data_IF_290882871384
#
_entry.id   IF_290882871384
#
_cell.length_a   1.000
_cell.length_b   1.000
_cell.length_c   1.000
_cell.angle_alpha   90.00
_cell.angle_beta   90.00
_cell.angle_gamma   90.00
#
_symmetry.space_group_name_H-M   'P 1'
#
loop_
_entity.id
_entity.type
_entity.pdbx_description
1 polymer ?
#
# COMPACT_ATOMS: atom_id res chain seq x y z
N UNK A 1 7.72 19.88 3.15
CA UNK A 1 7.32 19.57 2.02
C UNK A 1 6.59 18.49 1.68
N UNK A 2 5.18 18.55 1.13
CA UNK A 2 4.50 17.54 0.68
C UNK A 2 4.86 16.55 -0.36
N UNK A 3 5.63 15.41 0.45
CA UNK A 3 6.18 14.66 -0.60
C UNK A 3 5.04 13.86 -1.26
N UNK A 4 3.62 14.28 -1.08
CA UNK A 4 2.75 13.45 -2.06
C UNK A 4 2.20 13.75 -3.27
N UNK A 5 2.57 15.01 -3.13
CA UNK A 5 2.28 15.82 -4.48
C UNK A 5 3.84 15.86 -4.98
N UNK A 6 4.79 15.86 -4.57
CA UNK A 6 5.88 15.55 -5.12
C UNK A 6 5.81 14.06 -6.04
N UNK A 7 5.44 12.95 -5.03
CA UNK A 7 5.44 11.50 -5.91
C UNK A 7 4.58 11.60 -6.72
N UNK A 8 3.06 12.35 -6.50
CA UNK A 8 2.13 12.76 -7.82
C UNK A 8 2.70 13.42 -9.24
N UNK A 9 3.15 14.19 -8.93
CA UNK A 9 4.08 14.74 -9.92
C UNK A 9 4.91 13.66 -10.50
N UNK A 10 6.64 13.17 -10.06
CA UNK A 10 7.00 11.87 -10.44
C UNK A 10 6.18 10.94 -11.30
N UNK A 11 5.28 10.45 -10.91
CA UNK A 11 4.53 9.44 -11.75
C UNK A 11 3.39 10.21 -12.83
N UNK A 12 3.72 11.05 -12.79
CA UNK A 12 2.60 11.60 -13.91
C UNK A 12 3.86 12.60 -14.88
N UNK A 13 5.03 12.83 -14.81
CA UNK A 13 6.30 12.60 -15.51
C UNK A 13 6.91 11.39 -15.85
N UNK A 14 7.21 10.44 -15.13
CA UNK A 14 8.28 9.58 -15.08
C UNK A 14 8.14 8.32 -16.63
N UNK A 15 8.62 7.55 -16.48
CA UNK A 15 8.62 6.36 -17.56
C UNK A 15 7.60 5.41 -17.14
N UNK A 16 7.22 5.49 -16.32
CA UNK A 16 5.65 4.75 -16.03
C UNK A 16 4.51 5.48 -16.12
N UNK A 17 4.29 6.44 -16.39
CA UNK A 17 3.56 7.69 -16.86
C UNK A 17 2.46 6.77 -17.35
N UNK A 18 2.00 6.47 -18.29
CA UNK A 18 1.31 5.77 -19.33
C UNK A 18 0.63 4.77 -17.72
N UNK A 19 0.92 3.98 -17.44
CA UNK A 19 0.62 3.15 -16.43
C UNK A 19 -0.09 3.64 -15.58
N UNK A 20 0.00 4.93 -15.28
CA UNK A 20 -0.40 5.73 -13.88
C UNK A 20 -1.69 6.37 -14.60
N UNK A 21 -1.81 7.07 -15.88
CA UNK A 21 -2.75 7.20 -16.36
C UNK A 21 -3.85 6.37 -16.73
N UNK A 22 -3.55 4.98 -17.43
CA UNK A 22 -4.08 4.18 -17.72
C UNK A 22 -5.35 3.33 -16.73
N UNK A 23 -3.98 3.53 -15.53
CA UNK A 23 -4.96 2.88 -14.20
C UNK A 23 -5.84 4.17 -13.69
N UNK A 24 -5.67 5.13 -14.02
CA UNK A 24 -6.82 6.22 -13.41
C UNK A 24 -8.14 6.57 -14.02
N UNK A 25 -7.81 6.16 -15.55
CA UNK A 25 -8.98 5.77 -16.83
C UNK A 25 -9.78 4.84 -16.15
N UNK A 26 -9.59 3.70 -15.41
CA UNK A 26 -10.44 2.45 -14.80
C UNK A 26 -11.44 2.72 -13.66
N UNK A 27 -12.59 2.74 -14.27
CA UNK A 27 -13.49 2.59 -12.85
C UNK A 27 -14.15 1.49 -12.59
N UNK A 28 -13.11 0.28 -12.52
CA UNK A 28 -12.69 -0.95 -11.61
C UNK A 28 -12.52 -0.80 -10.31
N UNK A 29 -12.51 -1.57 -9.48
CA UNK A 29 -12.23 -1.81 -7.93
C UNK A 29 -11.03 -3.10 -8.20
N UNK A 30 -11.23 -3.61 -9.05
CA UNK A 30 -10.20 -4.49 -9.17
C UNK A 30 -9.53 -4.77 -10.72
N UNK A 31 -8.67 -4.89 -11.31
CA UNK A 31 -7.80 -5.08 -12.86
C UNK A 31 -6.58 -6.13 -12.47
N UNK A 32 -7.29 -7.31 -13.53
CA UNK A 32 -5.86 -8.59 -13.71
C UNK A 32 -5.38 -7.97 -14.75
N UNK A 33 -4.16 -7.95 -14.36
CA UNK A 33 -3.51 -7.65 -16.22
C UNK A 33 -1.92 -9.05 -16.07
N UNK A 34 -1.55 -9.17 -17.26
CA UNK A 34 -0.27 -9.96 -17.61
C UNK A 34 0.51 -8.73 -17.35
N UNK A 35 1.77 -9.12 -17.67
CA UNK A 35 3.27 -8.37 -17.56
C UNK A 35 3.24 -7.81 -18.85
N UNK A 36 2.97 -8.52 -20.04
CA UNK A 36 2.53 -8.00 -21.31
C UNK A 36 1.10 -7.22 -21.44
N UNK A 37 0.78 -7.22 -20.57
CA UNK A 37 -0.51 -6.33 -20.85
C UNK A 37 -0.11 -4.74 -20.32
N UNK A 38 0.76 -4.87 -19.12
CA UNK A 38 1.82 -3.36 -18.83
C UNK A 38 2.61 -2.93 -19.80
N UNK A 39 2.84 -4.06 -20.09
CA UNK A 39 4.24 -3.65 -21.28
C UNK A 39 3.63 -3.05 -22.20
N UNK A 40 1.79 -3.40 -22.55
CA UNK A 40 1.30 -2.70 -24.04
C UNK A 40 1.40 -0.95 -23.64
N UNK A 41 0.46 -1.17 -22.78
CA UNK A 41 0.60 0.28 -21.95
C UNK A 41 1.38 1.31 -21.44
N UNK A 42 2.93 1.02 -21.23
CA UNK A 42 3.66 1.55 -21.08
C UNK A 42 4.39 1.83 -22.33
N UNK A 43 4.51 1.04 -23.44
CA UNK A 43 5.34 0.89 -24.80
C UNK A 43 6.12 0.75 -25.17
N UNK A 44 6.73 -0.22 -23.98
CA UNK A 44 8.36 -0.33 -23.37
C UNK A 44 8.46 -1.90 -22.77
N UNK A 45 9.46 -2.58 -22.53
CA UNK A 45 9.57 -4.02 -22.42
C UNK A 45 9.69 -3.44 -21.23
N UNK A 46 9.24 -4.55 -19.93
CA UNK A 46 9.73 -4.36 -18.50
C UNK A 46 10.95 -4.91 -18.63
N UNK A 47 11.84 -4.20 -17.60
CA UNK A 47 13.37 -5.10 -17.34
C UNK A 47 13.18 -6.51 -16.74
N UNK A 48 13.68 -7.15 -16.75
CA UNK A 48 13.90 -8.62 -16.71
C UNK A 48 14.17 -8.88 -15.13
N UNK A 49 14.24 -7.76 -14.44
CA UNK A 49 14.25 -7.92 -12.99
C UNK A 49 12.58 -7.81 -12.21
N UNK A 50 11.94 -7.08 -13.18
CA UNK A 50 9.74 -7.06 -13.21
C UNK A 50 9.50 -8.72 -13.22
N UNK A 51 10.35 -9.60 -14.30
CA UNK A 51 9.87 -11.22 -14.91
C UNK A 51 10.91 -12.35 -13.26
N UNK A 52 12.14 -11.51 -12.95
CA UNK A 52 12.69 -12.31 -11.76
C UNK A 52 12.41 -12.27 -10.65
N UNK A 53 11.96 -10.83 -9.75
CA UNK A 53 11.86 -10.35 -8.65
C UNK A 53 10.30 -10.12 -8.19
N UNK A 54 9.58 -10.72 -7.68
CA UNK A 54 8.07 -10.89 -7.27
C UNK A 54 8.65 -9.41 -6.37
N UNK A 55 9.33 -8.64 -5.90
CA UNK A 55 9.48 -7.41 -4.90
C UNK A 55 9.35 -6.39 -6.37
N UNK A 56 9.77 -6.42 -6.93
CA UNK A 56 9.94 -5.81 -8.30
C UNK A 56 8.40 -5.00 -8.33
N UNK A 57 7.58 -6.12 -7.78
CA UNK A 57 6.11 -5.42 -7.95
C UNK A 57 5.11 -5.03 -6.66
N UNK A 58 6.29 -4.93 -5.76
CA UNK A 58 6.09 -4.35 -4.45
C UNK A 58 4.99 -3.16 -3.98
N UNK A 59 4.35 -2.96 -3.05
CA UNK A 59 3.87 -1.52 -2.83
C UNK A 59 4.58 -0.49 -2.18
N UNK A 60 5.77 -0.61 -2.88
CA UNK A 60 7.19 0.41 -1.89
C UNK A 60 6.73 2.04 -2.30
N UNK A 61 6.42 2.90 -1.35
CA UNK A 61 6.21 4.45 -1.78
C UNK A 61 7.80 5.30 -1.48
N UNK A 62 8.72 4.56 -0.84
CA UNK A 62 9.99 4.86 -0.36
C UNK A 62 10.56 4.54 -1.48
N UNK A 63 12.50 5.69 -1.74
CA UNK A 63 13.18 5.27 -2.45
C UNK A 63 12.76 5.94 -3.91
N UNK A 64 11.72 6.48 -4.66
CA UNK A 64 11.34 7.28 -5.67
C UNK A 64 11.97 5.95 -6.73
N UNK A 65 10.95 4.67 -6.79
CA UNK A 65 10.53 3.84 -7.82
C UNK A 65 9.59 4.14 -8.55
N UNK A 66 9.90 4.88 -9.17
CA UNK A 66 9.02 5.38 -10.65
C UNK A 66 8.15 4.62 -11.13
N UNK A 67 8.20 2.89 -11.03
CA UNK A 67 7.18 2.01 -11.07
C UNK A 67 6.36 2.36 -10.05
N UNK A 68 6.38 1.46 -8.70
CA UNK A 68 5.67 1.50 -7.92
C UNK A 68 4.73 2.94 -7.46
N UNK A 69 5.32 3.77 -7.71
CA UNK A 69 4.77 5.04 -7.70
C UNK A 69 3.11 5.44 -9.00
N UNK A 70 3.39 4.87 -9.63
CA UNK A 70 2.36 5.24 -11.15
C UNK A 70 1.66 3.59 -10.65
N UNK A 71 1.56 3.10 -9.89
CA UNK A 71 0.13 2.06 -9.50
C UNK A 71 -0.41 2.80 -8.21
N UNK A 72 0.33 3.16 -7.35
CA UNK A 72 0.26 3.84 -5.75
C UNK A 72 -0.66 5.25 -5.80
N UNK A 73 0.44 6.20 -6.91
CA UNK A 73 -0.24 7.38 -7.00
C UNK A 73 -1.47 7.54 -7.55
N UNK A 74 -1.97 6.74 -8.26
CA UNK A 74 -3.27 6.18 -9.12
C UNK A 74 -4.11 5.78 -8.19
N UNK A 75 -3.47 5.69 -6.75
CA UNK A 75 -4.65 4.98 -5.90
C UNK A 75 -4.98 3.32 -6.09
N UNK A 76 -3.80 2.12 -6.05
CA UNK A 76 -4.04 1.14 -6.62
C UNK A 76 -2.77 0.58 -6.15
N UNK A 77 -3.20 -0.72 -5.83
CA UNK A 77 -1.72 -1.49 -4.98
C UNK A 77 -1.89 -2.76 -6.22
N UNK A 78 -0.85 -3.38 -5.80
CA UNK A 78 -0.80 -5.43 -6.73
C UNK A 78 -0.51 -5.65 -4.98
N UNK A 79 -1.69 -6.96 -5.04
CA UNK A 79 -1.90 -7.93 -4.41
C UNK A 79 -1.61 -9.34 -4.69
N UNK A 80 -2.44 -10.05 -6.17
CA UNK A 80 -1.85 -11.03 -6.55
C UNK A 80 -0.79 -11.32 -7.71
N UNK A 81 0.28 -11.20 -7.03
CA UNK A 81 1.58 -11.09 -8.39
C UNK A 81 2.12 -12.98 -8.50
N UNK A 82 1.31 -13.47 -9.53
CA UNK A 82 1.88 -14.47 -9.68
C UNK A 82 3.02 -14.59 -11.47
N UNK A 83 4.25 -15.03 -10.50
CA UNK A 83 5.26 -14.54 -11.28
C UNK A 83 5.01 -15.82 -12.66
N UNK A 84 4.87 -16.79 -12.50
CA UNK A 84 5.12 -17.92 -13.38
C UNK A 84 4.14 -17.90 -14.40
N UNK A 85 2.51 -17.51 -13.98
CA UNK A 85 1.51 -16.93 -15.26
C UNK A 85 2.23 -15.58 -15.68
N UNK A 86 3.16 -14.91 -15.66
CA UNK A 86 3.15 -13.44 -15.34
C UNK A 86 1.81 -12.71 -15.56
N UNK A 87 0.98 -13.05 -14.29
CA UNK A 87 0.18 -11.72 -14.26
C UNK A 87 0.22 -11.32 -12.38
N UNK A 88 -1.00 -9.96 -12.50
CA UNK A 88 -0.97 -9.55 -11.31
C UNK A 88 -2.30 -8.79 -11.10
N UNK A 89 -2.76 -8.89 -10.19
CA UNK A 89 -4.22 -7.97 -9.55
C UNK A 89 -3.82 -6.55 -9.35
N UNK A 90 -4.45 -5.81 -9.97
CA UNK A 90 -4.24 -4.55 -9.43
C UNK A 90 -5.65 -4.09 -8.74
N UNK A 91 -5.49 -3.67 -7.26
CA UNK A 91 -6.85 -3.15 -6.59
C UNK A 91 -6.86 -1.82 -6.13
N UNK A 92 -7.92 -1.41 -6.46
CA UNK A 92 -8.37 0.05 -5.18
C UNK A 92 -7.67 0.16 -4.06
N UNK A 93 -6.93 1.30 -3.80
CA UNK A 93 -7.13 1.50 -2.37
C UNK A 93 -8.09 2.04 -2.28
N UNK A 94 -9.57 1.72 -1.87
CA UNK A 94 -10.27 2.31 -1.19
C UNK A 94 -9.85 3.12 0.08
N UNK A 95 -10.16 4.81 -0.15
CA UNK A 95 -10.08 5.25 1.34
C UNK A 95 -10.58 4.30 2.42
N UNK A 96 -9.74 3.80 3.20
CA UNK A 96 -10.95 3.24 4.51
C UNK A 96 -12.12 3.92 4.69
N UNK A 97 -13.38 3.49 4.65
CA UNK A 97 -14.86 4.19 5.11
C UNK A 97 -14.57 3.87 6.58
N UNK A 98 -13.98 4.75 7.36
CA UNK A 98 -14.26 5.48 8.52
C UNK A 98 -15.43 4.62 8.94
N UNK A 99 -15.25 3.29 9.05
CA UNK A 99 -16.75 3.17 10.01
C UNK A 99 -16.44 3.54 11.14
N UNK A 100 -17.37 4.90 11.59
CA UNK A 100 -17.24 5.17 12.45
C UNK A 100 -17.73 3.41 13.93
N UNK A 101 -16.47 3.13 14.25
CA UNK A 101 -16.96 2.31 15.30
C UNK A 101 -17.23 3.21 16.09
N UNK A 102 -18.37 2.79 16.56
CA UNK A 102 -19.46 3.50 18.19
C UNK A 102 -17.84 2.67 18.63
N UNK A 103 -17.18 3.22 19.56
CA UNK A 103 -16.70 2.54 20.78
C UNK A 103 -17.13 2.42 21.77
N UNK A 104 -18.26 3.36 21.83
CA UNK A 104 -19.64 2.79 23.23
C UNK A 104 -20.34 1.78 22.89
N UNK A 105 -20.28 1.23 21.56
CA UNK A 105 -21.20 -0.11 21.55
C UNK A 105 -19.94 -2.11 21.35
N UNK A 106 -18.81 -1.14 20.59
CA UNK A 106 -17.99 -2.68 20.64
C UNK A 106 -17.65 -2.61 22.13
N UNK A 107 -16.86 -1.49 22.62
CA UNK A 107 -16.38 -2.04 24.06
C UNK A 107 -17.35 -1.55 25.24
N UNK A 108 -18.48 -2.15 25.90
CA UNK A 108 -18.83 -1.50 26.86
C UNK A 108 -18.34 -1.20 27.85
N UNK A 109 -18.08 0.15 28.18
CA UNK A 109 -17.43 0.40 29.67
C UNK A 109 -17.97 -0.18 30.92
N UNK A 110 -16.92 -1.34 30.65
CA UNK A 110 -16.73 -2.34 32.17
C UNK A 110 -16.29 -1.53 33.59
N UNK A 111 -16.86 -0.76 33.94
CA UNK A 111 -16.49 -0.21 35.62
C UNK A 111 -15.86 -1.31 35.82
N UNK A 112 -14.73 -1.96 35.48
CA UNK A 112 -13.81 -2.71 36.15
C UNK A 112 -13.82 -1.92 37.30
N UNK A 113 -13.46 -2.89 38.47
CA UNK A 113 -13.11 -1.86 39.96
C UNK A 113 -11.80 -1.08 40.14
N UNK A 114 -11.81 -0.44 40.61
CA UNK A 114 -10.72 0.66 41.12
C UNK A 114 -9.30 -0.04 41.37
N UNK A 115 -8.55 -0.17 40.36
CA UNK A 115 -6.83 -0.61 40.06
C UNK A 115 -6.77 -1.37 42.19
N UNK A 116 -6.52 -2.78 42.08
CA UNK A 116 -5.66 -2.88 43.22
C UNK A 116 -5.19 -2.30 43.93
N UNK A 117 -5.23 -1.59 45.25
CA UNK A 117 -4.02 -0.58 45.90
C UNK A 117 -2.94 -1.57 46.00
N UNK A 118 -1.89 -1.11 45.16
CA UNK A 118 -0.74 -1.77 45.61
C UNK A 118 0.19 -1.86 43.86
N UNK A 119 -0.40 -1.89 42.87
CA UNK A 119 -0.70 -1.70 41.70
C UNK A 119 0.03 -0.70 40.87
N UNK A 120 0.99 0.59 41.17
CA UNK A 120 1.35 1.23 40.48
C UNK A 120 2.51 0.75 39.28
N UNK A 121 2.07 0.30 38.52
CA UNK A 121 2.95 -0.02 36.95
C UNK A 121 3.66 1.29 36.65
N UNK A 122 5.11 1.29 37.41
CA UNK A 122 5.92 3.00 37.50
C UNK A 122 6.05 2.43 35.36
N UNK A 123 6.49 3.60 34.76
CA UNK A 123 7.20 3.66 33.52
C UNK A 123 8.37 2.81 33.90
N UNK A 124 8.88 2.92 34.59
CA UNK A 124 10.71 1.92 34.63
C UNK A 124 10.08 0.60 34.85
N UNK A 125 9.15 -0.14 35.37
CA UNK A 125 8.53 -1.47 35.47
C UNK A 125 9.53 -2.13 33.92
N UNK A 126 8.81 -1.37 32.68
CA UNK A 126 8.79 -1.76 31.83
C UNK A 126 9.62 -2.02 30.93
N UNK A 127 10.88 -1.66 30.96
CA UNK A 127 11.97 -1.19 30.71
C UNK A 127 13.52 -2.16 31.01
N UNK A 128 12.85 -3.22 32.18
CA UNK A 128 14.15 -3.81 32.55
C UNK A 128 14.38 -4.95 32.03
N UNK A 129 14.62 -5.97 30.86
CA UNK A 129 15.31 -7.22 30.81
C UNK A 129 16.63 -6.98 30.39
N UNK A 130 17.54 -7.15 31.48
CA UNK A 130 18.15 -7.92 30.83
C UNK A 130 20.13 -7.40 30.18
N UNK A 131 20.77 -7.15 31.31
CA UNK A 131 21.96 -7.95 31.21
C UNK A 131 22.18 -9.01 32.57
#
# INVERSE_FOLDING_TARGET
MDKQAEYGNMANRGKYKKLYHWLNTLEVREQRATFGDVERVIGFGLPKSARLHRPWWANQKAGGHSHALAWLMAGWKTTEVDMEAEQLLFQREQPQRAETIRLDEAWPVRTVGAWPAGLSLSREDIYEDRA
#
